data_IF_474054530899
#
_entry.id   IF_474054530899
#
_cell.length_a   1.000
_cell.length_b   1.000
_cell.length_c   1.000
_cell.angle_alpha   90.00
_cell.angle_beta   90.00
_cell.angle_gamma   90.00
#
_symmetry.space_group_name_H-M   'P 1'
#
loop_
_entity.id
_entity.type
_entity.pdbx_description
1 polymer ?
#
# COMPACT_ATOMS: atom_id res chain seq x y z
N UNK A 1 10.70 -38.40 -35.03
CA UNK A 1 8.92 -38.30 -34.73
C UNK A 1 8.39 -37.23 -34.44
N UNK A 2 7.50 -36.11 -34.57
CA UNK A 2 7.67 -34.90 -33.57
C UNK A 2 5.46 -35.17 -33.95
N UNK A 3 5.61 -34.52 -32.14
CA UNK A 3 3.82 -34.90 -32.08
C UNK A 3 3.49 -33.52 -32.17
N UNK A 4 2.38 -33.53 -32.63
CA UNK A 4 1.85 -31.76 -32.29
C UNK A 4 0.63 -31.95 -31.79
N UNK A 5 0.11 -31.06 -31.10
CA UNK A 5 -1.17 -31.66 -30.59
C UNK A 5 -1.48 -29.95 -30.96
N UNK A 6 -2.59 -29.63 -31.03
CA UNK A 6 -4.19 -28.68 -31.48
C UNK A 6 -4.71 -28.70 -30.32
N UNK A 7 -5.16 -27.69 -29.55
CA UNK A 7 -6.27 -27.92 -28.26
C UNK A 7 -7.16 -27.27 -29.10
N UNK A 8 -7.98 -27.79 -29.46
CA UNK A 8 -9.17 -27.56 -30.28
C UNK A 8 -10.38 -26.96 -29.02
N UNK A 9 -11.43 -26.32 -28.82
CA UNK A 9 -12.57 -26.50 -27.91
C UNK A 9 -12.65 -26.46 -26.98
N UNK A 10 -11.87 -26.07 -25.78
CA UNK A 10 -11.41 -25.68 -24.90
C UNK A 10 -12.87 -24.91 -23.70
N UNK A 11 -13.89 -25.34 -23.95
CA UNK A 11 -14.87 -25.23 -23.10
C UNK A 11 -14.73 -25.22 -21.24
N UNK A 12 -14.34 -24.25 -20.32
CA UNK A 12 -14.65 -23.83 -19.22
C UNK A 12 -15.44 -23.15 -18.14
N UNK A 13 -16.28 -23.21 -17.36
CA UNK A 13 -16.02 -22.13 -16.72
C UNK A 13 -15.40 -21.97 -15.70
N UNK A 14 -14.48 -20.70 -15.67
CA UNK A 14 -13.53 -20.29 -14.89
C UNK A 14 -14.38 -19.78 -13.95
N UNK A 15 -14.66 -20.62 -12.83
CA UNK A 15 -14.41 -20.35 -10.88
C UNK A 15 -13.50 -20.10 -10.24
N UNK A 16 -13.40 -18.46 -10.52
CA UNK A 16 -12.51 -18.41 -8.87
C UNK A 16 -13.39 -18.35 -8.18
N UNK A 17 -12.40 -18.72 -7.19
CA UNK A 17 -12.93 -19.39 -5.90
C UNK A 17 -12.64 -17.97 -4.84
N UNK A 18 -12.86 -16.94 -5.00
CA UNK A 18 -12.58 -15.55 -4.45
C UNK A 18 -13.45 -15.73 -2.62
N UNK A 19 -13.24 -15.16 -1.88
CA UNK A 19 -13.45 -15.18 -0.35
C UNK A 19 -14.84 -14.15 -0.50
N UNK A 20 -16.05 -14.58 -0.04
CA UNK A 20 -17.16 -13.50 0.73
C UNK A 20 -16.25 -12.77 1.09
N UNK A 21 -16.47 -11.48 0.99
CA UNK A 21 -16.36 -10.15 1.75
C UNK A 21 -17.17 -9.28 2.56
N UNK A 22 -16.85 -9.44 3.83
CA UNK A 22 -17.91 -8.66 4.63
C UNK A 22 -17.99 -7.61 4.43
N UNK A 23 -19.36 -6.52 4.95
CA UNK A 23 -19.38 -5.55 4.61
C UNK A 23 -19.22 -4.80 5.71
N UNK A 24 -18.52 -3.05 5.99
CA UNK A 24 -18.83 -2.38 6.80
C UNK A 24 -19.07 -1.24 6.77
N UNK A 25 -19.77 -0.33 7.67
CA UNK A 25 -20.30 0.66 7.12
C UNK A 25 -19.19 2.04 7.89
N UNK A 26 -17.89 1.24 8.28
CA UNK A 26 -17.22 1.99 9.52
C UNK A 26 -15.58 1.50 8.85
N UNK A 27 -14.79 2.66 8.45
CA UNK A 27 -13.57 2.08 7.09
C UNK A 27 -12.84 1.74 8.37
N UNK A 28 -12.29 2.49 9.95
CA UNK A 28 -11.73 1.38 10.86
C UNK A 28 -12.37 -0.16 11.28
N UNK A 29 -13.48 -0.51 11.38
CA UNK A 29 -13.55 -2.07 11.75
C UNK A 29 -13.43 -2.20 10.54
N UNK A 30 -13.50 -2.45 9.52
CA UNK A 30 -13.12 -3.30 8.63
C UNK A 30 -11.38 -3.33 8.01
N UNK A 31 -10.81 -2.00 8.58
CA UNK A 31 -9.25 -2.20 8.52
C UNK A 31 -8.72 -3.15 9.35
N UNK A 32 -9.49 -3.01 10.90
CA UNK A 32 -9.13 -3.74 12.14
C UNK A 32 -9.35 -5.29 12.31
N UNK A 33 -10.53 -5.62 11.57
CA UNK A 33 -11.52 -6.75 11.42
C UNK A 33 -10.93 -7.77 10.23
N UNK A 34 -10.61 -6.87 8.92
CA UNK A 34 -10.37 -7.90 7.89
C UNK A 34 -9.19 -7.49 6.94
N UNK A 35 -8.46 -8.15 6.07
CA UNK A 35 -7.25 -7.60 5.16
C UNK A 35 -7.68 -7.36 3.30
N UNK A 36 -9.26 -7.86 3.68
CA UNK A 36 -10.13 -7.69 2.21
C UNK A 36 -11.60 -7.13 2.74
N UNK A 37 -12.22 -6.51 2.09
CA UNK A 37 -13.47 -6.24 2.83
C UNK A 37 -14.61 -5.28 1.94
N UNK A 38 -15.56 -5.19 2.08
CA UNK A 38 -16.55 -3.93 1.18
C UNK A 38 -16.98 -3.12 2.28
N UNK A 39 -16.45 -2.05 1.95
CA UNK A 39 -16.95 -0.43 2.61
C UNK A 39 -17.67 -0.43 1.74
N UNK A 40 -18.99 0.54 2.38
CA UNK A 40 -20.39 1.47 2.41
C UNK A 40 -19.81 2.84 2.53
N UNK A 41 -19.53 4.03 1.08
CA UNK A 41 -19.32 5.21 1.57
C UNK A 41 -20.06 5.76 0.40
N UNK A 42 -20.94 6.89 0.54
CA UNK A 42 -21.89 7.94 -0.30
C UNK A 42 -22.84 6.76 -1.45
N UNK A 43 -23.43 5.77 -0.73
CA UNK A 43 -23.90 4.85 -0.78
C UNK A 43 -23.59 4.36 -2.35
N UNK A 44 -22.28 3.83 -2.30
CA UNK A 44 -21.55 3.07 -2.99
C UNK A 44 -20.88 2.18 -2.26
N UNK A 45 -20.42 0.96 -3.10
CA UNK A 45 -20.07 -0.22 -2.63
C UNK A 45 -18.06 -0.41 -2.51
N UNK A 46 -17.32 -0.20 -2.28
CA UNK A 46 -16.22 -0.24 -2.54
C UNK A 46 -15.06 -1.50 -2.16
N UNK A 47 -14.50 -2.64 -2.96
CA UNK A 47 -14.11 -3.89 -1.96
C UNK A 47 -12.69 -3.26 -1.85
N UNK A 48 -12.32 -3.11 -0.77
CA UNK A 48 -11.36 -2.35 0.25
C UNK A 48 -10.16 -3.60 0.27
N UNK A 49 -8.94 -3.24 -0.32
CA UNK A 49 -7.66 -4.09 0.79
C UNK A 49 -6.68 -3.08 1.03
N UNK A 50 -5.66 -3.37 2.10
CA UNK A 50 -5.02 -2.59 2.55
C UNK A 50 -3.75 -3.36 2.89
N UNK A 51 -2.49 -2.84 2.37
CA UNK A 51 -1.25 -2.59 2.58
C UNK A 51 -0.38 -2.25 3.96
N UNK A 52 0.59 -3.01 4.90
CA UNK A 52 1.22 -3.05 6.15
C UNK A 52 2.07 -2.05 5.70
N UNK A 53 2.86 -2.19 4.48
CA UNK A 53 4.12 -1.99 4.41
C UNK A 53 4.11 -1.13 2.74
N UNK A 54 4.70 -0.21 2.71
CA UNK A 54 4.51 0.80 1.40
C UNK A 54 5.03 -0.33 0.20
N UNK A 55 5.69 -1.47 0.31
CA UNK A 55 6.57 -2.10 -0.79
C UNK A 55 5.88 -3.37 -0.40
N UNK A 56 6.36 -4.76 -1.45
CA UNK A 56 6.36 -5.99 -0.91
C UNK A 56 6.77 -6.46 0.01
N UNK A 57 5.95 -7.05 0.94
CA UNK A 57 6.65 -7.93 2.36
C UNK A 57 6.24 -9.16 2.33
N UNK A 58 6.51 -9.98 3.38
CA UNK A 58 6.10 -11.48 3.41
C UNK A 58 4.87 -11.39 4.06
N UNK A 59 3.51 -10.51 3.94
CA UNK A 59 2.40 -10.38 4.02
C UNK A 59 1.87 -10.15 2.98
N UNK A 60 2.29 -10.64 1.86
CA UNK A 60 1.51 -11.32 0.74
C UNK A 60 0.40 -9.99 0.33
N UNK A 61 0.85 -8.83 0.12
CA UNK A 61 -0.01 -7.98 -0.26
C UNK A 61 -1.60 -7.97 -1.18
N UNK A 62 -0.43 -8.45 -2.37
CA UNK A 62 -1.06 -8.86 -3.50
C UNK A 62 -2.25 -10.04 -3.15
N UNK A 63 -1.77 -11.44 -2.48
CA UNK A 63 -3.32 -11.62 -1.99
C UNK A 63 -4.61 -11.25 -1.70
N UNK A 64 -4.62 -10.09 -0.85
CA UNK A 64 -5.32 -8.99 -0.57
C UNK A 64 -6.06 -8.00 -1.72
N UNK A 65 -5.22 -7.92 -2.37
CA UNK A 65 -5.80 -7.32 -3.81
C UNK A 65 -6.84 -8.22 -4.32
N UNK A 66 -6.13 -9.66 -4.45
CA UNK A 66 -6.44 -10.68 -5.22
C UNK A 66 -8.51 -11.13 -5.13
N UNK A 67 -8.00 -10.85 -3.56
CA UNK A 67 -9.17 -11.28 -2.99
C UNK A 67 -10.31 -10.11 -3.46
N UNK A 68 -10.17 -9.10 -3.93
CA UNK A 68 -11.03 -8.05 -4.07
C UNK A 68 -11.68 -7.54 -5.84
N UNK A 69 -10.90 -8.65 -6.56
CA UNK A 69 -11.12 -8.96 -8.22
C UNK A 69 -12.68 -8.93 -8.55
N UNK A 70 -12.96 -9.50 -7.39
CA UNK A 70 -14.69 -10.03 -8.12
C UNK A 70 -15.94 -8.50 -7.93
N UNK A 71 -14.97 -7.57 -7.58
CA UNK A 71 -16.21 -6.22 -7.41
C UNK A 71 -15.72 -5.33 -8.67
N UNK A 72 -16.42 -4.86 -8.90
CA UNK A 72 -16.34 -3.84 -9.91
C UNK A 72 -15.08 -2.69 -9.34
N UNK A 73 -15.91 -1.76 -8.26
CA UNK A 73 -14.77 -0.49 -8.12
C UNK A 73 -13.89 -1.41 -6.81
N UNK A 74 -13.05 -1.33 -6.51
CA UNK A 74 -11.52 -1.90 -6.40
C UNK A 74 -10.73 -1.01 -5.72
N UNK A 75 -10.36 -0.98 -3.94
CA UNK A 75 -9.60 -0.09 -3.94
C UNK A 75 -8.33 -1.36 -2.65
N UNK A 76 -7.49 -0.32 -3.26
CA UNK A 76 -6.18 -0.45 -2.37
C UNK A 76 -5.51 0.69 -1.44
N UNK A 77 -5.59 0.67 0.04
CA UNK A 77 -5.04 1.38 0.90
C UNK A 77 -3.15 1.12 0.92
N UNK A 78 -2.30 1.59 0.75
CA UNK A 78 -1.16 1.88 0.84
C UNK A 78 -0.07 2.84 1.52
N UNK A 79 0.45 2.62 2.58
CA UNK A 79 0.64 3.99 3.40
C UNK A 79 2.09 4.35 1.90
N UNK A 80 2.66 5.55 2.03
CA UNK A 80 3.38 6.43 1.62
C UNK A 80 4.82 6.05 2.16
N UNK A 81 4.64 5.68 3.84
CA UNK A 81 6.25 5.94 4.57
C UNK A 81 5.96 4.64 5.55
N UNK A 82 6.32 3.32 6.02
CA UNK A 82 6.86 2.73 7.17
C UNK A 82 7.99 2.99 7.67
N UNK A 83 7.61 3.43 8.95
CA UNK A 83 8.91 3.81 9.66
C UNK A 83 8.88 3.25 11.05
N UNK A 84 9.41 1.74 11.43
CA UNK A 84 9.17 1.20 12.46
C UNK A 84 10.16 1.62 13.53
N UNK A 85 10.84 2.83 13.42
CA UNK A 85 12.06 3.45 14.47
C UNK A 85 12.86 3.10 13.91
N UNK A 86 14.41 3.19 14.67
CA UNK A 86 15.64 3.15 14.56
C UNK A 86 16.23 1.77 14.72
N UNK A 87 15.81 1.33 15.35
CA UNK A 87 15.60 -0.53 15.41
C UNK A 87 14.97 -1.73 14.98
N UNK A 88 14.24 -0.53 13.70
CA UNK A 88 13.38 -1.40 12.83
C UNK A 88 13.69 -0.71 11.66
N UNK A 89 12.91 -1.23 9.73
CA UNK A 89 13.40 -0.87 8.98
C UNK A 89 12.24 0.14 8.81
N UNK A 90 12.71 1.17 7.39
CA UNK A 90 12.41 2.22 7.19
C UNK A 90 12.02 1.78 5.68
N UNK A 91 10.53 2.15 5.13
CA UNK A 91 10.23 1.63 4.39
C UNK A 91 9.38 2.88 3.13
N UNK A 92 9.48 2.93 1.72
CA UNK A 92 8.84 3.53 1.53
C UNK A 92 7.98 3.41 -0.09
N UNK A 93 7.14 3.88 -0.29
CA UNK A 93 6.00 3.89 -1.68
C UNK A 93 7.17 3.35 -2.83
N UNK A 94 6.99 2.19 -3.85
CA UNK A 94 7.52 1.62 -4.99
C UNK A 94 6.57 2.26 -6.05
N UNK A 95 7.12 2.36 -7.19
CA UNK A 95 6.65 2.59 -8.51
C UNK A 95 5.73 1.75 -8.89
N UNK A 96 6.42 0.31 -9.00
CA UNK A 96 6.41 -1.20 -9.32
C UNK A 96 4.90 -1.35 -8.69
N UNK A 97 4.83 -0.89 -7.47
CA UNK A 97 3.64 -1.61 -6.50
C UNK A 97 2.01 -0.43 -7.27
N UNK A 98 2.39 0.84 -7.33
CA UNK A 98 1.33 1.49 -7.51
C UNK A 98 0.75 1.10 -9.32
N UNK A 99 2.12 0.83 -10.43
CA UNK A 99 2.00 0.72 -11.94
C UNK A 99 0.90 -0.72 -11.49
N UNK A 100 1.19 -1.55 -11.08
CA UNK A 100 0.52 -2.89 -11.03
C UNK A 100 -0.76 -3.03 -10.43
N UNK A 101 -0.78 -2.14 -9.60
CA UNK A 101 -2.67 -1.56 -9.31
C UNK A 101 -3.44 -1.17 -10.30
N UNK A 102 -2.79 -0.31 -11.08
CA UNK A 102 -3.14 0.43 -12.36
C UNK A 102 -2.99 -0.83 -13.45
N UNK A 103 -2.54 -1.37 -13.69
CA UNK A 103 -2.58 -2.92 -14.71
C UNK A 103 -3.77 -3.74 -13.96
N UNK A 104 -4.01 -3.50 -12.65
CA UNK A 104 -5.36 -4.56 -12.38
C UNK A 104 -6.76 -3.58 -12.53
N UNK A 105 -6.82 -2.82 -12.66
CA UNK A 105 -7.57 -1.90 -12.83
C UNK A 105 -7.97 -1.52 -10.84
N UNK A 106 -7.38 -1.51 -10.12
CA UNK A 106 -7.58 -1.34 -9.14
C UNK A 106 -7.10 0.24 -8.22
N UNK A 107 -7.84 0.99 -7.88
CA UNK A 107 -7.50 2.50 -7.44
C UNK A 107 -6.99 2.65 -6.04
N UNK A 108 -5.66 3.40 -6.09
CA UNK A 108 -4.86 3.55 -5.21
C UNK A 108 -5.06 4.57 -4.08
N UNK A 109 -5.21 4.70 -2.76
CA UNK A 109 -5.70 5.66 -2.23
C UNK A 109 -3.86 5.54 -1.40
N UNK A 110 -2.95 6.52 -1.37
CA UNK A 110 -1.91 6.77 -0.62
C UNK A 110 -2.30 7.49 0.52
N UNK A 111 -2.10 6.39 2.02
CA UNK A 111 -2.17 7.02 2.60
C UNK A 111 -1.05 7.14 3.75
N UNK A 112 -0.83 7.44 5.05
CA UNK A 112 -0.05 7.69 6.12
C UNK A 112 -0.55 6.91 7.29
N UNK A 113 0.60 6.49 8.21
CA UNK A 113 0.35 5.73 9.74
C UNK A 113 0.33 7.08 10.77
N UNK A 114 -0.26 7.12 11.26
CA UNK A 114 -1.07 8.14 12.50
C UNK A 114 -0.71 8.19 13.90
N UNK A 115 -1.01 6.98 14.14
CA UNK A 115 -0.25 6.06 15.65
C UNK A 115 0.20 5.17 15.27
N UNK A 116 1.05 4.69 16.44
CA UNK A 116 1.66 3.51 16.48
C UNK A 116 1.88 3.25 18.34
N UNK A 117 2.21 1.64 18.56
CA UNK A 117 2.49 0.95 20.05
C UNK A 117 4.19 1.11 19.96
N UNK A 118 4.63 0.72 20.99
CA UNK A 118 6.23 0.31 21.16
C UNK A 118 6.12 -1.33 21.30
N UNK A 119 6.83 -1.48 20.67
CA UNK A 119 6.97 -3.22 20.24
C UNK A 119 7.82 -3.44 21.39
N UNK A 120 6.65 -5.09 21.92
CA UNK A 120 7.07 -5.39 23.23
C UNK A 120 8.53 -6.28 23.34
N UNK A 121 8.55 -6.82 21.90
CA UNK A 121 9.30 -7.55 21.68
C UNK A 121 11.21 -7.20 21.08
N UNK A 122 11.13 -6.06 20.35
CA UNK A 122 12.20 -5.01 19.69
C UNK A 122 12.58 -4.36 20.59
N UNK A 123 13.43 -4.39 20.66
CA UNK A 123 14.29 -2.78 21.21
C UNK A 123 14.17 -1.54 20.42
N UNK A 124 13.74 -0.53 20.49
CA UNK A 124 13.65 0.89 19.85
C UNK A 124 13.28 0.70 18.40
N UNK A 125 11.63 -0.03 18.41
CA UNK A 125 10.67 -0.55 17.58
C UNK A 125 9.87 -0.37 18.18
N UNK A 126 8.89 0.24 16.79
CA UNK A 126 7.26 0.41 17.02
C UNK A 126 6.68 -0.39 15.91
N UNK A 127 5.30 -0.99 16.59
CA UNK A 127 4.39 -1.61 16.05
C UNK A 127 3.02 -1.49 16.03
N UNK A 128 1.59 -2.24 15.63
CA UNK A 128 0.62 -1.82 15.49
C UNK A 128 0.15 -0.50 15.02
N UNK A 129 1.04 -0.15 13.77
CA UNK A 129 0.44 1.14 13.06
C UNK A 129 -0.75 1.14 12.64
N UNK A 130 -1.41 2.49 12.88
CA UNK A 130 -3.24 2.63 12.25
C UNK A 130 -2.79 3.75 11.20
N UNK A 131 -3.18 3.90 10.55
CA UNK A 131 -4.15 5.05 9.40
C UNK A 131 -4.52 6.01 10.32
N UNK A 132 -4.17 7.39 9.62
CA UNK A 132 -5.30 8.51 9.46
C UNK A 132 -6.78 7.93 8.87
N UNK A 133 -8.28 7.48 9.85
CA UNK A 133 -8.63 6.91 9.11
C UNK A 133 -9.58 8.07 8.77
N UNK A 134 -9.68 9.07 9.05
CA UNK A 134 -10.59 10.37 8.73
C UNK A 134 -10.09 10.90 7.37
N UNK A 135 -8.76 10.77 7.07
CA UNK A 135 -8.12 10.81 5.78
C UNK A 135 -8.21 9.89 5.17
N UNK A 136 -8.88 8.77 5.07
CA UNK A 136 -8.77 7.85 4.18
C UNK A 136 -10.48 7.73 4.14
N UNK A 137 -11.37 7.63 5.04
CA UNK A 137 -12.63 8.40 4.81
C UNK A 137 -12.88 9.61 3.60
N UNK A 138 -12.29 10.55 4.07
CA UNK A 138 -11.88 11.84 3.02
C UNK A 138 -11.84 11.47 1.43
N UNK A 139 -11.33 10.63 1.24
CA UNK A 139 -10.56 10.13 0.03
C UNK A 139 -11.79 8.61 -0.49
N UNK A 140 -12.00 8.47 0.60
CA UNK A 140 -12.83 7.32 -0.26
C UNK A 140 -14.47 8.10 -0.64
N UNK A 141 -14.88 9.75 -0.06
CA UNK A 141 -15.71 10.49 -0.80
C UNK A 141 -15.27 10.86 -1.73
N UNK A 142 -13.83 11.15 -2.17
CA UNK A 142 -13.65 11.89 -3.38
C UNK A 142 -14.19 11.13 -4.25
N UNK A 143 -13.34 9.48 -3.94
CA UNK A 143 -13.17 8.46 -4.76
C UNK A 143 -14.73 8.06 -5.62
N UNK A 144 -16.13 8.30 -4.70
CA UNK A 144 -16.77 7.86 -4.97
C UNK A 144 -17.27 8.97 -5.88
N UNK A 145 -17.20 9.97 -6.13
CA UNK A 145 -17.61 10.95 -7.09
C UNK A 145 -16.72 10.96 -8.15
N UNK A 146 -15.54 10.29 -8.48
CA UNK A 146 -14.23 10.32 -9.57
C UNK A 146 -15.21 9.29 -10.80
N UNK A 147 -15.05 9.82 -12.23
CA UNK A 147 -15.86 9.31 -12.94
C UNK A 147 -14.60 8.70 -13.71
N UNK A 148 -13.33 8.91 -13.90
CA UNK A 148 -12.34 8.02 -14.82
C UNK A 148 -11.75 6.50 -13.89
N UNK A 149 -11.00 6.06 -14.74
CA UNK A 149 -10.45 4.97 -14.57
C UNK A 149 -9.35 4.87 -13.04
N UNK A 150 -8.74 3.52 -12.63
CA UNK A 150 -7.99 3.58 -11.83
C UNK A 150 -6.59 4.27 -12.55
N UNK A 151 -6.43 4.40 -13.71
CA UNK A 151 -5.00 4.82 -14.70
C UNK A 151 -4.84 6.28 -13.96
N UNK A 152 -6.10 7.16 -13.88
CA UNK A 152 -6.13 8.60 -14.16
C UNK A 152 -6.01 8.97 -12.65
N UNK A 153 -6.81 8.16 -11.34
CA UNK A 153 -6.85 8.24 -10.45
C UNK A 153 -5.36 7.87 -9.59
N UNK A 154 -4.73 6.74 -10.02
CA UNK A 154 -3.66 6.27 -9.66
C UNK A 154 -2.57 7.44 -9.52
N UNK A 155 -2.58 8.09 -11.12
CA UNK A 155 -1.26 9.03 -11.70
C UNK A 155 -1.77 10.45 -10.34
N UNK A 156 -3.04 10.96 -10.12
CA UNK A 156 -3.22 11.49 -9.40
C UNK A 156 -2.62 11.70 -7.99
N UNK A 157 -2.93 10.51 -7.28
CA UNK A 157 -2.57 9.79 -6.40
C UNK A 157 -0.77 10.51 -6.10
N UNK A 158 -0.01 9.81 -7.36
CA UNK A 158 1.20 10.40 -7.60
C UNK A 158 1.88 11.47 -8.19
N UNK A 159 0.80 12.51 -7.95
CA UNK A 159 0.65 13.88 -8.43
C UNK A 159 2.40 14.59 -7.64
N UNK A 160 2.87 15.44 -8.05
CA UNK A 160 4.07 16.11 -6.94
C UNK A 160 3.22 16.58 -5.60
N UNK A 161 2.17 17.38 -6.15
CA UNK A 161 1.14 17.86 -4.96
C UNK A 161 0.61 16.98 -3.56
N UNK A 162 0.21 15.71 -4.03
CA UNK A 162 -0.41 15.07 -3.48
C UNK A 162 0.57 14.37 -2.05
N UNK A 163 2.00 13.89 -3.38
CA UNK A 163 2.50 13.14 -2.44
C UNK A 163 3.56 13.81 -1.82
N UNK A 164 3.18 15.29 -1.94
CA UNK A 164 4.42 15.96 -1.14
C UNK A 164 3.36 16.77 0.23
N UNK A 165 1.75 16.70 0.37
CA UNK A 165 1.33 16.80 1.13
C UNK A 165 0.58 15.43 2.12
N UNK A 166 0.66 14.31 1.47
CA UNK A 166 0.76 12.82 2.20
C UNK A 166 1.75 12.54 2.83
N UNK A 167 2.93 12.84 2.31
CA UNK A 167 4.13 13.16 2.69
C UNK A 167 4.73 13.75 4.11
N UNK A 168 4.28 15.05 4.39
CA UNK A 168 4.47 15.93 4.87
C UNK A 168 3.30 15.73 6.47
N UNK A 169 2.45 14.85 5.85
CA UNK A 169 1.37 14.61 6.90
C UNK A 169 2.25 12.73 7.98
N UNK A 170 2.57 12.58 6.46
CA UNK A 170 3.39 11.15 7.93
C UNK A 170 4.90 11.85 8.45
N UNK A 171 5.29 12.59 7.92
CA UNK A 171 6.32 13.51 8.91
C UNK A 171 6.36 13.77 10.24
N UNK A 172 5.25 14.37 9.93
CA UNK A 172 4.29 15.24 11.04
C UNK A 172 3.69 14.23 11.96
N UNK A 173 3.00 13.26 11.64
CA UNK A 173 2.43 11.80 12.14
C UNK A 173 3.53 11.23 13.03
N UNK A 174 4.99 10.74 12.29
CA UNK A 174 6.15 10.12 12.45
C UNK A 174 6.86 11.23 14.16
N UNK A 175 7.07 12.25 13.33
CA UNK A 175 7.28 13.54 14.52
C UNK A 175 6.88 13.50 16.05
N UNK A 176 5.49 13.20 15.69
CA UNK A 176 4.13 13.13 17.25
C UNK A 176 4.11 12.00 17.77
N UNK A 177 4.59 11.12 17.07
CA UNK A 177 4.15 9.09 17.76
C UNK A 177 5.97 9.04 18.45
N UNK A 178 6.78 9.90 17.54
CA UNK A 178 8.38 9.89 18.22
C UNK A 178 8.25 10.60 19.32
N UNK A 179 7.67 11.71 19.78
CA UNK A 179 7.40 12.29 20.96
C UNK A 179 6.45 11.82 21.85
N UNK A 180 5.20 11.27 21.88
CA UNK A 180 4.32 10.25 22.68
C UNK A 180 4.60 8.96 23.58
N UNK A 181 5.71 8.76 22.30
CA UNK A 181 6.33 6.89 23.07
C UNK A 181 8.17 7.51 23.06
N UNK A 182 8.26 8.43 22.85
CA UNK A 182 9.53 8.48 23.72
C UNK A 182 10.45 7.90 22.91
N UNK A 183 10.42 7.68 21.44
CA UNK A 183 11.73 6.76 20.61
C UNK A 183 12.13 7.44 20.03
N UNK A 184 13.08 7.24 19.24
CA UNK A 184 14.07 7.67 18.11
C UNK A 184 13.50 7.07 16.84
N UNK A 185 13.28 7.95 15.93
CA UNK A 185 12.87 7.73 14.44
C UNK A 185 14.03 7.95 13.50
N UNK A 186 13.99 7.09 12.53
CA UNK A 186 15.09 7.67 11.74
C UNK A 186 14.97 8.82 11.43
N UNK A 187 15.83 9.45 10.43
CA UNK A 187 16.28 10.74 9.74
C UNK A 187 15.15 11.13 9.22
N UNK A 188 14.50 12.16 9.48
CA UNK A 188 12.57 12.76 9.35
C UNK A 188 13.26 13.53 8.13
N UNK A 189 14.22 14.10 7.73
CA UNK A 189 14.89 15.06 6.93
C UNK A 189 15.12 14.06 5.52
N UNK A 190 15.63 12.96 6.04
CA UNK A 190 16.19 11.98 4.79
C UNK A 190 15.29 11.33 4.15
N UNK A 191 13.87 11.37 5.33
CA UNK A 191 12.72 10.72 4.82
C UNK A 191 11.80 11.49 3.75
N UNK A 192 11.89 13.09 3.90
CA UNK A 192 11.25 13.78 3.30
C UNK A 192 12.03 14.22 2.37
N UNK A 193 13.19 14.00 1.83
CA UNK A 193 14.04 14.38 0.52
C UNK A 193 13.54 13.06 -0.18
N UNK A 194 13.03 11.50 0.43
CA UNK A 194 12.71 10.71 -0.61
C UNK A 194 11.56 10.46 -0.66
N UNK A 195 10.59 10.99 -0.10
CA UNK A 195 9.27 11.38 -0.48
C UNK A 195 9.35 12.94 -1.66
N UNK A 196 10.20 13.62 -1.85
CA UNK A 196 10.27 14.40 -2.86
C UNK A 196 10.84 13.91 -3.93
N UNK A 197 11.84 13.02 -3.80
CA UNK A 197 11.85 12.12 -5.02
C UNK A 197 10.80 11.17 -5.28
N UNK A 198 10.12 10.58 -5.04
CA UNK A 198 8.46 10.37 -5.83
C UNK A 198 7.75 11.28 -6.09
N UNK A 199 7.81 12.41 -5.76
CA UNK A 199 7.07 13.54 -6.27
C UNK A 199 8.17 14.33 -7.76
N UNK A 200 8.91 14.16 -8.47
CA UNK A 200 9.59 14.48 -9.32
C UNK A 200 9.06 14.24 -10.85
N UNK A 201 9.11 13.46 -10.82
CA UNK A 201 8.48 12.88 -12.13
C UNK A 201 8.54 10.81 -12.35
N UNK A 202 7.59 10.86 -13.05
CA UNK A 202 7.05 9.29 -13.05
C UNK A 202 8.38 8.94 -13.40
N UNK A 203 9.17 9.03 -14.64
CA UNK A 203 10.69 8.17 -14.83
C UNK A 203 11.44 8.04 -13.64
N UNK A 204 11.27 9.22 -13.12
CA UNK A 204 12.73 9.57 -12.01
C UNK A 204 12.09 8.62 -10.65
N UNK A 205 11.05 8.58 -10.39
CA UNK A 205 10.52 7.50 -9.29
C UNK A 205 10.65 6.09 -9.60
N UNK A 206 10.52 5.88 -11.06
CA UNK A 206 10.57 4.35 -11.23
C UNK A 206 11.81 3.98 -11.36
N UNK A 207 13.06 4.98 -11.81
CA UNK A 207 14.18 4.42 -11.93
C UNK A 207 15.34 4.16 -10.51
N UNK A 208 14.39 5.16 -9.48
CA UNK A 208 15.51 5.33 -8.12
C UNK A 208 14.25 3.72 -7.27
N UNK A 209 12.86 3.85 -7.92
CA UNK A 209 11.79 2.91 -6.88
C UNK A 209 12.99 1.07 -7.31
N UNK A 210 13.42 1.09 -8.78
CA UNK A 210 13.81 -0.22 -9.55
C UNK A 210 15.50 -0.05 -8.76
N UNK A 211 16.30 1.04 -8.57
CA UNK A 211 18.00 1.08 -7.89
C UNK A 211 17.69 0.43 -7.03
N UNK A 212 16.42 0.32 -5.58
CA UNK A 212 16.15 0.24 -4.56
C UNK A 212 15.74 -1.29 -4.30
N UNK A 213 15.09 -2.13 -5.38
CA UNK A 213 14.56 -3.12 -5.43
C UNK A 213 15.99 -4.33 -5.66
N UNK A 214 17.28 -3.08 -6.53
CA UNK A 214 17.96 -4.17 -6.86
C UNK A 214 19.27 -4.32 -5.63
N UNK A 215 18.87 -2.94 -4.89
CA UNK A 215 19.91 -3.28 -4.12
C UNK A 215 19.54 -3.82 -2.84
N UNK A 216 18.11 -3.88 -1.92
CA UNK A 216 17.45 -5.14 -1.66
C UNK A 216 17.67 -6.38 -1.67
N UNK A 217 17.66 -6.61 -2.91
CA UNK A 217 17.73 -7.99 -3.74
C UNK A 217 19.55 -8.33 -3.53
N UNK A 218 20.18 -7.46 -3.69
CA UNK A 218 21.87 -8.04 -3.33
C UNK A 218 22.08 -8.09 -2.09
N UNK A 219 21.52 -7.52 -1.19
CA UNK A 219 21.46 -7.64 0.08
C UNK A 219 21.17 -9.13 0.49
N UNK A 220 19.79 -9.42 0.45
CA UNK A 220 19.32 -10.57 0.07
C UNK A 220 19.99 -11.78 0.14
N UNK A 221 20.79 -11.63 -1.13
CA UNK A 221 21.67 -12.46 -1.77
C UNK A 221 23.23 -12.70 -0.84
N UNK A 222 23.29 -11.63 -0.48
CA UNK A 222 24.76 -12.09 0.52
C UNK A 222 24.10 -12.00 2.05
N UNK A 223 23.10 -12.29 2.43
CA UNK A 223 22.60 -12.98 3.58
C UNK A 223 22.16 -14.47 3.99
N UNK A 224 23.04 -14.83 4.79
CA UNK A 224 22.44 -16.22 5.10
C UNK A 224 21.68 -16.43 5.83
N UNK A 225 20.17 -16.99 5.19
CA UNK A 225 18.74 -17.17 5.73
C UNK A 225 19.25 -18.08 6.99
N UNK A 226 19.02 -17.90 8.44
CA UNK A 226 18.95 -19.15 9.21
C UNK A 226 17.83 -19.93 8.66
N UNK A 227 18.62 -21.26 8.79
CA UNK A 227 17.84 -22.48 8.51
C UNK A 227 16.11 -22.62 9.77
#
# INVERSE_FOLDING_TARGET
MKFEGVVEGIHYQPTFKLPKLDSFDYLEEGIRGRTSFIYSCEGQNFAVSWWVSPKRTRSYPYARVYNTLQSQKRVTIIPILKDEGKGGDRDFLQWDTVSFMTLLQVYVIVGYYDKADVSPREKDKVTSQEFNYAYLETKFKELSSYQSDAYHWNLEQLSASNIEKVGRKAIESYTRISKELNMEMHDLGLAMKRISDISKNAEEFKRSSREMSMMAQNRELRTVQPR
#
